data_IF_148453370504
#
_entry.id   IF_148453370504
#
_cell.length_a   1.000
_cell.length_b   1.000
_cell.length_c   1.000
_cell.angle_alpha   90.00
_cell.angle_beta   90.00
_cell.angle_gamma   90.00
#
_symmetry.space_group_name_H-M   'P 1'
#
loop_
_entity.id
_entity.type
_entity.pdbx_description
1 polymer ?
#
# COMPACT_ATOMS: atom_id res chain seq x y z
N UNK A 1 55.31 42.44 39.42
CA UNK A 1 54.43 42.72 38.44
C UNK A 1 54.61 41.45 37.52
N UNK A 2 54.24 40.51 37.14
CA UNK A 2 54.26 38.85 36.49
C UNK A 2 53.19 39.30 35.93
N UNK A 3 52.73 39.69 34.19
CA UNK A 3 52.19 39.69 33.29
C UNK A 3 52.30 38.22 32.68
N UNK A 4 51.04 37.49 32.77
CA UNK A 4 50.62 35.91 32.43
C UNK A 4 50.00 36.47 30.87
N UNK A 5 50.39 36.53 30.15
CA UNK A 5 49.30 36.25 28.67
C UNK A 5 49.21 34.86 28.46
N UNK A 6 47.34 35.11 28.25
CA UNK A 6 46.85 33.73 27.90
C UNK A 6 46.65 33.56 26.93
N UNK A 7 47.18 32.78 26.03
CA UNK A 7 46.77 32.62 24.63
C UNK A 7 45.37 31.53 24.36
N UNK A 8 44.67 32.35 24.29
CA UNK A 8 43.23 32.00 23.66
C UNK A 8 43.22 31.21 21.99
N UNK A 9 43.01 29.62 22.05
CA UNK A 9 43.21 28.85 20.72
C UNK A 9 41.62 28.98 20.77
N UNK A 10 41.39 29.36 19.27
CA UNK A 10 40.26 29.35 19.08
C UNK A 10 40.02 27.99 18.17
N UNK A 11 39.01 27.30 18.35
CA UNK A 11 39.02 25.84 17.71
C UNK A 11 37.56 26.49 16.75
N UNK A 12 37.83 26.59 15.75
CA UNK A 12 36.89 27.15 14.69
C UNK A 12 36.14 25.62 14.50
N UNK A 13 35.05 25.34 15.05
CA UNK A 13 33.93 24.60 14.37
C UNK A 13 33.61 24.76 13.34
N UNK A 14 34.13 23.88 12.37
CA UNK A 14 33.83 23.84 11.03
C UNK A 14 32.31 23.03 11.69
N UNK A 15 31.28 24.20 10.86
CA UNK A 15 29.89 24.04 11.09
C UNK A 15 29.66 23.11 9.05
N UNK A 16 29.50 21.74 9.41
CA UNK A 16 29.44 20.83 8.75
C UNK A 16 27.79 21.25 8.28
N UNK A 17 27.86 22.27 7.15
CA UNK A 17 26.15 22.95 6.45
C UNK A 17 25.77 21.47 5.72
N UNK A 18 24.40 20.87 6.84
CA UNK A 18 24.11 19.42 6.30
C UNK A 18 23.14 20.67 5.13
N UNK A 19 23.67 20.01 4.13
CA UNK A 19 22.69 19.96 2.67
C UNK A 19 21.54 19.17 2.76
N UNK A 20 20.40 20.31 2.93
CA UNK A 20 19.10 19.57 2.61
C UNK A 20 18.78 19.45 1.73
N UNK A 21 18.88 17.89 1.18
CA UNK A 21 18.36 16.86 -0.13
C UNK A 21 17.29 18.43 -0.86
N UNK A 22 18.02 18.24 -1.82
CA UNK A 22 16.73 19.16 -2.39
C UNK A 22 15.70 18.92 -3.09
N UNK A 23 14.80 19.49 -2.61
CA UNK A 23 13.68 18.87 -3.17
C UNK A 23 13.16 18.93 -5.14
N UNK A 24 12.57 17.76 -5.33
CA UNK A 24 12.47 17.12 -6.84
C UNK A 24 11.69 18.47 -7.65
N UNK A 25 11.87 18.67 -8.93
CA UNK A 25 11.56 19.85 -9.41
C UNK A 25 10.06 19.44 -10.45
N UNK A 26 10.23 18.11 -10.34
CA UNK A 26 9.02 17.30 -11.72
C UNK A 26 8.32 15.97 -11.12
N UNK A 27 7.67 16.44 -10.15
CA UNK A 27 7.36 15.25 -9.04
C UNK A 27 5.91 14.63 -10.10
N UNK A 28 5.49 13.50 -9.95
CA UNK A 28 4.35 12.88 -10.45
C UNK A 28 3.33 12.86 -9.59
N UNK A 29 2.00 13.73 -10.45
CA UNK A 29 1.04 13.55 -9.30
C UNK A 29 0.02 12.53 -9.16
N UNK A 30 -0.30 12.41 -8.25
CA UNK A 30 -1.26 10.83 -7.69
C UNK A 30 -2.48 11.59 -7.58
N UNK A 31 -3.34 11.18 -8.01
CA UNK A 31 -4.57 12.10 -8.48
C UNK A 31 -5.85 10.70 -7.89
N UNK A 32 -7.30 11.42 -7.33
CA UNK A 32 -7.99 10.70 -6.89
C UNK A 32 -8.88 10.06 -8.40
N UNK A 33 -8.80 8.63 -8.24
CA UNK A 33 -9.41 8.06 -9.08
C UNK A 33 -10.42 8.53 -10.37
N UNK A 34 -11.38 9.50 -9.85
CA UNK A 34 -12.49 10.12 -10.26
C UNK A 34 -11.93 11.46 -11.23
N UNK A 35 -11.09 11.82 -10.35
CA UNK A 35 -10.44 13.60 -11.37
C UNK A 35 -9.65 13.15 -12.48
N UNK A 36 -9.18 11.73 -12.90
CA UNK A 36 -8.73 11.22 -13.85
C UNK A 36 -10.04 11.21 -15.14
N UNK A 37 -9.84 11.78 -16.44
CA UNK A 37 -10.38 11.42 -17.75
C UNK A 37 -10.65 9.58 -17.85
N UNK A 38 -11.73 9.52 -18.24
CA UNK A 38 -11.84 8.45 -18.86
C UNK A 38 -11.31 7.67 -19.78
N UNK A 39 -10.20 8.43 -20.50
CA UNK A 39 -9.53 8.11 -21.22
C UNK A 39 -7.43 7.73 -20.55
N UNK A 40 -7.51 8.61 -19.40
CA UNK A 40 -6.51 8.66 -18.63
C UNK A 40 -6.64 6.99 -17.67
N UNK A 41 -7.97 6.99 -17.22
CA UNK A 41 -8.32 5.28 -16.44
C UNK A 41 -8.03 4.07 -17.24
N UNK A 42 -7.84 4.44 -18.73
CA UNK A 42 -7.76 3.41 -19.75
C UNK A 42 -6.62 3.13 -20.24
N UNK A 43 -5.68 4.12 -19.94
CA UNK A 43 -4.20 3.99 -20.14
C UNK A 43 -3.39 3.47 -18.71
N UNK A 44 -3.76 4.04 -17.65
CA UNK A 44 -3.45 3.42 -16.36
C UNK A 44 -3.46 1.74 -16.06
N UNK A 45 -4.86 1.25 -16.51
CA UNK A 45 -5.50 0.39 -16.68
C UNK A 45 -4.61 -0.68 -17.89
N UNK A 46 -4.37 -0.06 -18.99
CA UNK A 46 -3.62 -0.69 -19.94
C UNK A 46 -1.96 -1.23 -19.98
N UNK A 47 -2.02 -0.13 -19.07
CA UNK A 47 -0.08 0.10 -17.86
C UNK A 47 -0.32 -1.23 -17.40
N UNK A 48 -1.04 -1.48 -16.39
CA UNK A 48 -1.00 -2.74 -15.14
C UNK A 48 -1.01 -3.50 -16.31
N UNK A 49 -2.05 -4.11 -17.54
CA UNK A 49 -1.75 -5.16 -18.31
C UNK A 49 -0.48 -5.29 -18.66
N UNK A 50 -0.21 -4.16 -19.15
CA UNK A 50 1.36 -3.98 -19.97
C UNK A 50 2.31 -4.67 -19.04
N UNK A 51 2.57 -4.44 -17.54
CA UNK A 51 2.94 -5.37 -16.92
C UNK A 51 2.92 -7.15 -16.37
N UNK A 52 1.69 -6.99 -16.75
CA UNK A 52 1.00 -8.74 -16.73
C UNK A 52 1.61 -9.54 -17.77
N UNK A 53 1.85 -8.79 -19.00
CA UNK A 53 2.34 -9.09 -20.00
C UNK A 53 3.69 -9.49 -20.25
N UNK A 54 4.72 -8.07 -19.39
CA UNK A 54 6.29 -8.30 -19.50
C UNK A 54 6.53 -9.42 -18.85
N UNK A 55 7.75 -9.47 -19.46
CA UNK A 55 8.41 -11.03 -18.70
C UNK A 55 8.81 -10.81 -17.23
N UNK A 56 8.71 -11.54 -16.67
CA UNK A 56 9.34 -11.66 -14.96
C UNK A 56 11.00 -11.68 -15.27
N UNK A 57 11.27 -11.10 -14.39
CA UNK A 57 12.78 -10.64 -14.21
C UNK A 57 13.46 -11.40 -13.12
N UNK A 58 12.25 -11.94 -12.32
CA UNK A 58 12.11 -12.44 -11.11
C UNK A 58 13.86 -14.06 -11.40
N UNK A 59 14.50 -14.28 -9.94
CA UNK A 59 15.42 -15.97 -10.05
C UNK A 59 13.79 -16.48 -10.56
N UNK A 60 14.03 -17.54 -10.62
CA UNK A 60 13.58 -18.65 -10.64
C UNK A 60 13.98 -19.58 -8.79
N UNK A 61 14.96 -19.49 -8.64
CA UNK A 61 15.24 -19.70 -6.99
C UNK A 61 14.44 -18.77 -5.95
N UNK A 62 14.15 -17.47 -6.31
CA UNK A 62 13.57 -16.58 -5.75
C UNK A 62 12.35 -17.05 -5.20
N UNK A 63 11.54 -16.93 -6.85
CA UNK A 63 10.55 -16.61 -7.39
C UNK A 63 9.44 -18.06 -7.98
N UNK A 64 9.61 -18.94 -8.10
CA UNK A 64 9.80 -20.36 -8.74
C UNK A 64 8.67 -19.62 -10.14
N UNK A 65 7.53 -19.40 -9.56
CA UNK A 65 6.08 -19.12 -10.30
C UNK A 65 6.18 -17.77 -10.96
N UNK A 66 6.85 -16.77 -11.12
CA UNK A 66 6.94 -15.62 -11.63
C UNK A 66 7.17 -15.87 -12.67
N UNK A 67 6.03 -15.17 -13.96
CA UNK A 67 6.10 -15.36 -15.62
C UNK A 67 6.02 -13.71 -16.43
N UNK A 68 5.26 -13.11 -15.52
CA UNK A 68 5.51 -11.49 -15.58
C UNK A 68 6.03 -10.91 -14.48
N UNK A 69 6.50 -9.59 -15.02
CA UNK A 69 6.95 -8.58 -14.37
C UNK A 69 5.74 -8.03 -12.75
N UNK A 70 4.41 -8.47 -13.28
CA UNK A 70 3.46 -8.27 -12.35
C UNK A 70 3.59 -9.36 -10.77
N UNK A 71 4.13 -10.50 -11.67
CA UNK A 71 4.28 -11.75 -10.84
C UNK A 71 5.92 -11.29 -9.88
N UNK A 72 6.82 -10.67 -10.83
CA UNK A 72 7.99 -9.91 -9.44
C UNK A 72 7.36 -8.93 -8.47
N UNK A 73 6.52 -8.05 -8.49
CA UNK A 73 6.15 -7.67 -7.17
C UNK A 73 4.70 -8.49 -6.42
N UNK A 74 3.79 -8.99 -7.55
CA UNK A 74 3.54 -9.91 -5.96
C UNK A 74 4.07 -10.87 -5.26
N UNK A 75 4.87 -11.68 -5.74
CA UNK A 75 6.12 -12.19 -4.95
C UNK A 75 6.97 -12.14 -4.18
N UNK A 76 7.56 -10.63 -4.62
CA UNK A 76 8.33 -9.73 -3.81
C UNK A 76 7.47 -9.69 -2.33
N UNK A 77 6.31 -9.16 -2.54
CA UNK A 77 5.26 -8.52 -1.49
C UNK A 77 4.83 -10.34 -1.04
N UNK A 78 4.78 -10.94 -1.29
CA UNK A 78 4.26 -12.46 -0.65
C UNK A 78 5.56 -13.19 0.44
N UNK A 79 7.18 -12.82 -0.61
CA UNK A 79 8.21 -13.15 0.47
C UNK A 79 8.21 -12.41 1.47
N UNK A 80 7.95 -11.34 1.82
CA UNK A 80 8.10 -9.95 2.97
C UNK A 80 7.04 -9.88 3.82
N UNK A 81 6.00 -10.03 3.40
CA UNK A 81 4.84 -9.64 3.99
C UNK A 81 4.25 -9.61 5.60
N UNK A 82 4.94 -10.78 6.57
CA UNK A 82 5.11 -10.86 7.38
C UNK A 82 6.46 -9.96 8.36
N UNK A 83 7.05 -9.66 7.47
CA UNK A 83 8.20 -8.90 7.91
C UNK A 83 8.17 -7.37 7.76
N UNK A 84 6.85 -7.37 6.91
CA UNK A 84 6.14 -5.52 6.84
C UNK A 84 4.94 -5.32 7.52
N UNK A 85 4.43 -6.16 7.44
CA UNK A 85 2.77 -5.84 8.64
C UNK A 85 2.89 -5.89 9.88
N UNK A 86 2.27 -5.03 10.45
CA UNK A 86 2.24 -4.93 11.82
C UNK A 86 3.43 -4.69 12.25
N UNK A 87 4.32 -3.75 11.90
CA UNK A 87 5.65 -3.28 12.11
C UNK A 87 6.03 -1.91 11.81
N UNK A 88 6.86 -1.13 12.49
CA UNK A 88 7.32 0.14 12.34
C UNK A 88 7.84 0.38 10.87
N UNK A 89 8.41 -0.98 10.01
CA UNK A 89 8.84 -0.51 8.55
C UNK A 89 7.60 -0.21 7.31
N UNK A 90 6.29 -0.91 7.79
CA UNK A 90 4.97 -1.43 7.19
C UNK A 90 4.80 0.44 6.27
N UNK A 91 4.53 1.36 6.40
CA UNK A 91 4.38 2.98 5.57
C UNK A 91 5.74 3.18 5.01
N UNK A 92 6.96 2.96 5.53
CA UNK A 92 8.30 3.04 4.73
C UNK A 92 8.36 2.03 3.55
N UNK A 93 7.77 0.62 3.63
CA UNK A 93 7.81 -0.21 2.96
C UNK A 93 7.50 -0.26 2.00
N UNK A 94 6.25 0.10 1.93
CA UNK A 94 4.94 0.21 1.29
C UNK A 94 5.20 1.43 0.01
N UNK A 95 5.37 2.91 0.84
CA UNK A 95 5.70 3.75 -0.16
C UNK A 95 7.16 3.55 -0.77
N UNK A 96 8.03 2.62 -0.67
CA UNK A 96 9.11 2.26 -1.39
C UNK A 96 8.49 1.54 -2.73
N UNK A 97 7.75 0.51 -2.21
CA UNK A 97 7.16 -0.57 -3.48
C UNK A 97 6.45 -0.28 -4.45
N UNK A 98 5.24 1.10 -3.43
CA UNK A 98 4.65 1.62 -4.82
C UNK A 98 5.58 2.80 -5.47
N UNK A 99 6.53 3.45 -5.14
CA UNK A 99 7.55 4.06 -5.54
C UNK A 99 8.08 3.37 -6.95
N UNK A 100 9.06 1.86 -6.53
CA UNK A 100 9.25 0.92 -7.80
C UNK A 100 8.16 0.78 -8.44
N UNK A 101 7.16 0.22 -8.10
CA UNK A 101 5.92 0.06 -9.07
C UNK A 101 5.53 1.25 -10.21
N UNK A 102 5.71 2.47 -9.41
CA UNK A 102 5.25 3.46 -10.42
C UNK A 102 6.33 4.10 -11.54
N UNK A 103 7.62 3.43 -11.12
CA UNK A 103 8.83 3.82 -12.30
C UNK A 103 7.86 2.21 -13.12
N UNK A 104 8.04 1.44 -13.03
CA UNK A 104 7.72 0.14 -13.79
C UNK A 104 6.34 1.00 -14.63
N UNK A 105 5.50 1.24 -14.22
CA UNK A 105 4.14 1.93 -14.68
C UNK A 105 4.81 2.90 -16.15
N UNK A 106 5.85 3.45 -15.63
CA UNK A 106 6.18 4.41 -16.85
C UNK A 106 6.92 3.67 -17.83
N UNK A 107 6.84 2.33 -17.94
CA UNK A 107 7.81 1.68 -19.01
C UNK A 107 6.92 0.96 -19.86
N UNK A 108 5.44 1.36 -19.36
CA UNK A 108 4.12 1.01 -20.09
C UNK A 108 3.49 2.15 -20.62
N UNK A 109 4.07 2.87 -20.29
CA UNK A 109 3.66 3.98 -20.78
C UNK A 109 2.37 5.05 -20.27
N UNK A 110 2.70 4.99 -18.86
CA UNK A 110 1.40 5.31 -18.09
C UNK A 110 2.87 7.00 -17.86
N UNK A 111 2.39 7.93 -17.49
CA UNK A 111 3.05 9.93 -16.95
C UNK A 111 2.78 10.13 -16.23
N UNK A 112 1.89 9.71 -15.62
CA UNK A 112 1.29 10.44 -14.05
C UNK A 112 1.96 9.61 -12.55
N UNK A 113 1.48 9.71 -11.47
CA UNK A 113 1.40 9.26 -10.52
C UNK A 113 0.14 7.65 -10.58
N UNK A 114 0.37 7.10 -9.64
CA UNK A 114 -0.18 6.11 -9.19
C UNK A 114 -1.78 6.84 -8.58
N UNK A 115 -2.79 6.82 -9.22
CA UNK A 115 -4.42 7.54 -8.66
C UNK A 115 -4.46 6.41 -7.53
N UNK A 116 -5.04 7.26 -6.88
CA UNK A 116 -5.48 6.68 -5.66
C UNK A 116 -7.15 6.62 -5.19
N UNK A 117 -7.27 6.11 -4.65
CA UNK A 117 -9.09 5.43 -3.92
C UNK A 117 -9.41 6.31 -2.93
N UNK A 118 -9.51 7.17 -3.43
CA UNK A 118 -10.09 7.65 -1.51
C UNK A 118 -11.61 7.11 -1.09
N UNK A 119 -11.05 6.43 -0.05
CA UNK A 119 -12.42 5.27 0.89
C UNK A 119 -13.25 5.90 1.07
N UNK A 120 -13.29 7.68 1.65
CA UNK A 120 -14.27 8.29 2.23
C UNK A 120 -15.74 9.07 1.14
N UNK A 121 -15.57 8.47 -0.08
CA UNK A 121 -16.30 8.67 -1.19
C UNK A 121 -16.92 7.58 -1.39
N UNK A 122 -16.89 6.45 -0.80
CA UNK A 122 -16.98 5.08 -1.29
C UNK A 122 -17.64 4.30 0.05
N UNK A 123 -17.63 5.05 1.17
CA UNK A 123 -18.06 4.47 2.85
C UNK A 123 -19.55 4.37 3.04
N UNK A 124 -19.78 5.87 3.09
CA UNK A 124 -21.28 6.10 2.99
C UNK A 124 -21.68 7.11 2.54
N UNK A 125 -22.94 6.99 1.87
CA UNK A 125 -24.13 7.90 1.48
C UNK A 125 -24.52 8.86 2.70
N UNK A 126 -25.89 9.58 2.21
CA UNK A 126 -26.71 10.00 3.07
C UNK A 126 -27.23 9.00 3.89
N UNK A 127 -27.54 9.51 4.91
CA UNK A 127 -28.06 8.10 6.22
C UNK A 127 -27.14 7.24 6.32
N UNK A 128 -25.78 6.91 6.20
CA UNK A 128 -25.15 5.75 6.19
C UNK A 128 -25.18 4.57 4.76
N UNK A 129 -26.11 5.08 4.06
CA UNK A 129 -26.23 4.14 3.32
C UNK A 129 -24.86 3.51 2.48
N UNK A 130 -24.48 2.33 2.30
CA UNK A 130 -23.50 1.54 2.09
C UNK A 130 -23.59 1.30 0.54
N UNK A 131 -24.82 1.62 -0.04
CA UNK A 131 -24.96 1.37 -1.33
C UNK A 131 -24.51 1.66 -1.96
N UNK A 132 -23.72 3.17 -1.78
CA UNK A 132 -22.16 3.83 -2.91
C UNK A 132 -21.05 2.87 -2.55
N UNK A 133 -20.91 2.22 -2.15
CA UNK A 133 -19.96 1.27 -2.39
C UNK A 133 -19.76 0.61 -3.81
N UNK A 134 -20.92 0.06 -4.20
CA UNK A 134 -21.21 -0.49 -5.41
C UNK A 134 -21.28 -0.02 -6.36
N UNK A 135 -21.87 1.54 -6.51
CA UNK A 135 -21.68 2.35 -7.24
C UNK A 135 -19.89 3.59 -7.40
N UNK A 136 -19.35 2.90 -6.68
CA UNK A 136 -17.92 3.60 -6.96
C UNK A 136 -17.54 3.30 -8.70
N UNK A 137 -17.08 4.66 -8.92
CA UNK A 137 -16.75 4.24 -10.12
C UNK A 137 -15.19 3.45 -10.45
N UNK A 138 -14.35 3.02 -9.21
CA UNK A 138 -13.32 2.47 -9.12
C UNK A 138 -13.59 0.89 -9.38
N UNK A 139 -15.44 1.00 -9.54
CA UNK A 139 -15.88 -0.74 -9.76
C UNK A 139 -16.25 -1.00 -11.07
N UNK A 140 -16.40 0.68 -12.02
CA UNK A 140 -16.48 0.34 -13.65
C UNK A 140 -15.83 -0.78 -14.07
N UNK A 141 -17.03 -1.24 -14.63
CA UNK A 141 -16.82 -2.26 -16.31
C UNK A 141 -16.34 -1.96 -17.19
N UNK A 142 -15.90 -1.04 -17.76
CA UNK A 142 -15.30 -0.36 -18.69
C UNK A 142 -13.97 0.44 -18.70
N UNK A 143 -13.81 1.44 -17.52
CA UNK A 143 -12.99 2.44 -17.36
C UNK A 143 -12.72 2.32 -15.95
N UNK A 144 -12.88 1.18 -15.34
CA UNK A 144 -13.23 1.00 -13.88
C UNK A 144 -11.68 -0.21 -13.87
N UNK A 145 -11.91 -1.24 -12.09
CA UNK A 145 -11.32 -2.29 -11.92
C UNK A 145 -12.45 -3.49 -11.92
N UNK A 146 -13.50 -3.41 -12.85
CA UNK A 146 -14.55 -4.73 -12.31
C UNK A 146 -15.48 -4.14 -10.68
N UNK A 147 -16.48 -5.17 -11.15
CA UNK A 147 -17.19 -5.39 -9.88
C UNK A 147 -16.63 -6.37 -9.15
N UNK A 148 -17.69 -6.63 -8.08
CA UNK A 148 -17.89 -7.91 -7.68
C UNK A 148 -17.67 -9.50 -7.85
N UNK A 149 -16.89 -10.41 -7.40
CA UNK A 149 -16.87 -11.96 -7.70
C UNK A 149 -18.64 -12.10 -7.38
N UNK A 150 -18.94 -13.39 -7.87
CA UNK A 150 -20.21 -14.53 -7.81
C UNK A 150 -19.99 -14.91 -6.03
N UNK A 151 -21.03 -14.90 -5.86
CA UNK A 151 -21.78 -15.74 -4.76
C UNK A 151 -20.89 -16.90 -4.68
N UNK A 152 -20.38 -17.08 -3.09
CA UNK A 152 -19.87 -18.37 -2.85
C UNK A 152 -20.50 -18.72 -0.92
N UNK A 153 -21.35 -19.47 -0.60
CA UNK A 153 -21.87 -20.32 0.22
C UNK A 153 -21.08 -20.58 1.37
N UNK A 154 -21.18 -20.36 2.59
CA UNK A 154 -20.00 -20.92 3.87
C UNK A 154 -19.72 -19.66 4.30
N UNK A 155 -18.72 -20.04 5.83
CA UNK A 155 -18.46 -19.14 6.90
C UNK A 155 -17.49 -18.89 7.21
N UNK A 156 -16.60 -18.66 7.96
CA UNK A 156 -15.37 -18.72 8.63
C UNK A 156 -14.99 -20.58 9.51
N UNK A 157 -16.30 -20.51 10.26
CA UNK A 157 -16.55 -21.89 10.83
C UNK A 157 -16.55 -23.23 9.95
N UNK A 158 -17.30 -22.66 8.54
CA UNK A 158 -17.85 -23.82 7.75
C UNK A 158 -17.63 -23.23 6.36
N UNK A 159 -16.35 -22.98 5.78
CA UNK A 159 -16.03 -22.48 4.21
C UNK A 159 -16.21 -23.15 3.59
N UNK A 160 -16.96 -22.96 2.42
CA UNK A 160 -16.68 -23.33 0.90
C UNK A 160 -15.26 -24.16 0.73
N UNK A 161 -15.91 -25.74 0.58
CA UNK A 161 -14.37 -26.26 0.23
C UNK A 161 -13.40 -26.22 -0.53
N UNK A 162 -12.09 -25.83 -0.23
CA UNK A 162 -11.12 -25.94 -1.55
C UNK A 162 -11.02 -24.67 -2.12
N UNK A 163 -11.98 -23.32 -1.34
CA UNK A 163 -11.21 -21.84 -1.32
C UNK A 163 -10.37 -21.45 -0.13
N UNK A 164 -9.09 -20.90 -0.29
CA UNK A 164 -8.92 -19.99 0.55
C UNK A 164 -9.68 -19.01 1.53
N UNK A 165 -9.69 -18.95 3.25
CA UNK A 165 -10.58 -18.55 3.59
C UNK A 165 -9.67 -17.19 4.75
N UNK A 166 -9.81 -15.99 4.66
CA UNK A 166 -9.18 -15.11 5.64
C UNK A 166 -10.20 -13.39 5.47
N UNK A 167 -10.04 -12.82 6.66
CA UNK A 167 -9.81 -12.85 7.97
C UNK A 167 -10.36 -14.00 9.04
N UNK A 168 -9.71 -14.82 9.75
CA UNK A 168 -10.09 -15.56 10.99
C UNK A 168 -11.49 -15.23 11.84
N UNK A 169 -12.44 -14.62 11.04
CA UNK A 169 -13.73 -14.39 11.60
C UNK A 169 -14.73 -14.43 10.24
N UNK A 170 -15.90 -14.09 10.56
CA UNK A 170 -17.17 -14.11 9.83
C UNK A 170 -17.47 -12.19 9.50
N UNK A 171 -17.35 -12.08 7.59
CA UNK A 171 -17.65 -10.85 7.21
C UNK A 171 -19.34 -11.28 7.20
N UNK A 172 -19.86 -10.37 7.82
CA UNK A 172 -21.54 -10.64 7.61
C UNK A 172 -21.98 -9.70 6.77
N UNK A 173 -21.74 -9.10 5.96
CA UNK A 173 -22.28 -8.38 4.89
C UNK A 173 -21.16 -8.47 3.84
N UNK A 174 -20.31 -9.41 3.23
CA UNK A 174 -20.22 -10.18 2.42
C UNK A 174 -21.05 -10.47 0.95
N UNK A 175 -21.15 -10.65 -0.19
CA UNK A 175 -21.91 -10.63 -1.41
C UNK A 175 -21.48 -10.67 -2.34
N UNK A 176 -20.36 -11.89 -2.03
CA UNK A 176 -19.19 -12.36 -3.46
C UNK A 176 -18.78 -13.47 -2.85
N UNK A 177 -17.50 -13.82 -3.50
CA UNK A 177 -16.47 -14.61 -3.17
C UNK A 177 -15.94 -15.32 -4.24
N UNK A 178 -16.83 -15.53 -5.35
CA UNK A 178 -16.31 -16.26 -6.42
C UNK A 178 -15.12 -14.93 -7.45
N UNK A 179 -15.02 -15.93 -8.47
CA UNK A 179 -13.55 -14.39 -9.94
C UNK A 179 -14.61 -13.91 -10.27
N UNK A 180 -13.56 -12.62 -10.43
CA UNK A 180 -14.13 -11.61 -11.18
C UNK A 180 -14.28 -11.83 -12.79
N UNK A 181 -15.52 -11.68 -12.94
CA UNK A 181 -16.23 -12.22 -14.42
C UNK A 181 -16.59 -11.21 -14.94
N UNK A 182 -16.49 -9.38 -14.87
CA UNK A 182 -16.62 -8.48 -15.68
C UNK A 182 -15.83 -7.04 -15.67
N UNK A 183 -15.45 -6.14 -16.24
CA UNK A 183 -14.49 -5.14 -16.23
C UNK A 183 -12.85 -5.59 -16.89
N UNK A 184 -12.42 -4.76 -16.69
CA UNK A 184 -11.25 -5.04 -17.64
C UNK A 184 -10.20 -6.19 -17.18
N UNK A 185 -10.71 -6.47 -16.06
CA UNK A 185 -9.73 -7.94 -15.41
C UNK A 185 -10.12 -8.82 -15.00
N UNK A 186 -11.59 -9.09 -16.02
CA UNK A 186 -12.57 -10.29 -16.31
C UNK A 186 -11.39 -11.12 -16.29
N UNK A 187 -11.71 -12.39 -15.41
CA UNK A 187 -10.67 -13.47 -15.83
C UNK A 187 -9.43 -13.45 -15.38
N UNK A 188 -9.39 -12.50 -15.21
CA UNK A 188 -7.35 -12.42 -14.57
C UNK A 188 -7.18 -13.60 -13.25
N UNK A 189 -5.74 -14.34 -13.74
CA UNK A 189 -5.62 -14.95 -12.95
C UNK A 189 -4.19 -14.41 -12.44
N UNK A 190 -3.63 -14.70 -10.96
CA UNK A 190 -2.72 -15.01 -10.38
C UNK A 190 -1.76 -16.16 -10.57
N UNK A 191 -0.63 -16.16 -10.87
CA UNK A 191 0.03 -17.36 -10.91
C UNK A 191 0.72 -17.74 -9.66
N UNK A 192 0.82 -16.81 -8.57
CA UNK A 192 1.41 -17.05 -7.08
C UNK A 192 0.59 -17.08 -6.09
N UNK A 193 0.58 -17.67 -4.66
CA UNK A 193 -0.55 -18.17 -3.74
C UNK A 193 -1.60 -19.22 -4.23
N UNK A 194 -2.58 -18.95 -3.18
CA UNK A 194 -2.69 -18.07 -2.50
C UNK A 194 -1.74 -18.05 -1.06
N UNK A 195 -2.32 -17.39 -0.21
CA UNK A 195 -1.38 -17.32 1.02
C UNK A 195 -0.04 -17.02 0.73
N UNK A 196 1.19 -17.60 1.29
CA UNK A 196 2.63 -17.31 1.00
C UNK A 196 3.28 -18.02 -0.16
N UNK A 197 2.22 -18.86 -0.50
CA UNK A 197 3.00 -19.56 -2.40
C UNK A 197 3.92 -18.80 -2.89
N UNK A 198 4.80 -18.79 -3.47
CA UNK A 198 5.58 -18.86 -4.43
C UNK A 198 5.77 -19.62 -5.61
N UNK A 199 5.52 -20.51 -5.65
CA UNK A 199 5.37 -21.81 -6.71
C UNK A 199 4.21 -20.99 -7.34
N UNK A 200 4.58 -21.89 -9.07
CA UNK A 200 3.28 -21.73 -10.00
C UNK A 200 2.09 -22.55 -9.18
N UNK A 201 1.09 -21.67 -9.24
CA UNK A 201 0.03 -22.21 -8.27
C UNK A 201 -1.16 -21.00 -9.40
N UNK A 202 -1.55 -21.16 -10.79
CA UNK A 202 -3.12 -20.96 -11.33
C UNK A 202 -4.44 -20.26 -10.65
N UNK A 203 -4.64 -19.25 -9.63
CA UNK A 203 -5.76 -19.25 -9.47
C UNK A 203 -6.47 -17.37 -9.86
N UNK A 204 -7.93 -18.09 -9.99
CA UNK A 204 -8.68 -16.67 -10.52
C UNK A 204 -8.47 -15.45 -8.91
N UNK A 205 -8.77 -14.21 -9.35
CA UNK A 205 -8.43 -13.08 -8.62
C UNK A 205 -10.48 -13.71 -8.25
N UNK A 206 -10.41 -13.66 -6.79
CA UNK A 206 -11.88 -13.44 -6.20
C UNK A 206 -12.01 -11.90 -5.35
N UNK A 207 -13.35 -11.71 -5.31
CA UNK A 207 -13.98 -10.42 -4.41
C UNK A 207 -15.30 -10.82 -3.94
N UNK A 208 -15.66 -10.17 -2.99
CA UNK A 208 -16.52 -10.70 -1.82
C UNK A 208 -16.97 -9.31 -1.03
N UNK A 209 -17.01 -8.53 -2.16
CA UNK A 209 -17.50 -7.19 -1.20
C UNK A 209 -18.44 -7.33 0.04
N UNK A 210 -17.82 -6.85 0.80
CA UNK A 210 -18.22 -6.34 2.42
C UNK A 210 -18.32 -4.41 2.91
N UNK A 211 -19.35 -3.99 2.02
CA UNK A 211 -19.38 -2.47 2.29
C UNK A 211 -19.57 -1.73 3.40
N UNK A 212 -20.02 -2.83 4.45
CA UNK A 212 -20.44 -2.20 6.02
C UNK A 212 -19.10 -2.17 6.69
N UNK A 213 -18.17 -3.47 6.70
CA UNK A 213 -16.62 -3.37 7.13
C UNK A 213 -16.02 -2.01 5.98
N UNK A 214 -16.14 -2.02 4.89
CA UNK A 214 -15.50 -1.31 4.67
C UNK A 214 -15.73 0.26 5.14
N UNK A 215 -17.03 0.79 4.81
CA UNK A 215 -17.67 2.12 6.02
C UNK A 215 -16.85 2.34 7.33
N UNK A 216 -17.06 1.33 8.25
CA UNK A 216 -16.76 0.86 8.93
C UNK A 216 -15.27 1.67 9.58
N UNK A 217 -14.03 0.46 9.15
CA UNK A 217 -13.20 0.49 9.26
C UNK A 217 -12.13 1.72 8.31
N UNK A 218 -12.31 2.22 6.50
CA UNK A 218 -12.35 3.09 5.60
C UNK A 218 -12.58 4.22 5.97
N UNK A 219 -13.83 4.56 6.11
CA UNK A 219 -14.91 5.75 6.34
C UNK A 219 -14.38 6.92 7.12
N UNK A 220 -14.62 8.04 6.94
CA UNK A 220 -14.23 9.21 7.27
C UNK A 220 -14.04 9.21 9.04
N UNK A 221 -14.78 8.60 9.70
CA UNK A 221 -14.61 8.37 10.97
C UNK A 221 -12.99 7.72 11.22
N UNK A 222 -13.13 6.92 10.45
CA UNK A 222 -11.49 6.02 10.54
C UNK A 222 -10.57 6.98 9.92
N UNK A 223 -10.73 7.59 9.10
CA UNK A 223 -9.41 8.13 8.34
C UNK A 223 -9.43 9.72 9.65
N UNK A 224 -10.34 10.60 10.22
CA UNK A 224 -10.18 11.12 11.24
C UNK A 224 -9.31 10.57 12.46
N UNK A 225 -10.00 9.37 13.58
CA UNK A 225 -8.97 8.66 14.13
C UNK A 225 -7.53 8.39 13.86
N UNK A 226 -7.27 8.53 12.28
CA UNK A 226 -5.84 7.67 12.19
C UNK A 226 -5.49 9.05 11.92
N UNK A 227 -5.73 9.87 12.02
CA UNK A 227 -5.51 11.74 11.44
C UNK A 227 -4.89 12.50 12.72
N UNK A 228 -5.56 12.12 13.85
CA UNK A 228 -5.21 12.51 15.35
C UNK A 228 -4.33 11.97 16.28
N UNK A 229 -3.74 10.81 15.56
CA UNK A 229 -2.66 10.19 16.28
C UNK A 229 -1.35 11.03 16.13
N UNK A 230 -0.98 11.25 17.56
CA UNK A 230 -0.29 11.94 17.69
C UNK A 230 1.52 11.40 17.29
N UNK A 231 1.81 10.86 17.35
CA UNK A 231 3.17 9.97 16.80
C UNK A 231 2.92 8.79 15.84
N UNK A 232 3.93 8.79 15.37
CA UNK A 232 4.32 7.54 13.91
C UNK A 232 3.75 5.85 14.55
N UNK A 233 4.10 5.64 15.72
CA UNK A 233 4.06 4.37 16.56
C UNK A 233 2.45 3.87 16.42
N UNK A 234 1.62 5.19 16.72
CA UNK A 234 -0.18 5.07 17.23
C UNK A 234 -0.56 4.93 15.77
N UNK A 235 -0.07 6.07 14.65
CA UNK A 235 -0.28 6.58 13.36
C UNK A 235 -0.21 4.80 12.78
N UNK A 236 0.30 4.38 12.80
CA UNK A 236 0.99 3.01 12.00
C UNK A 236 -0.03 2.06 12.43
N UNK A 237 -0.13 1.42 13.78
CA UNK A 237 -1.10 0.49 14.27
C UNK A 237 -2.21 0.61 14.23
N UNK A 238 -2.62 2.08 14.60
CA UNK A 238 -3.98 2.19 14.20
C UNK A 238 -4.40 2.27 12.88
N UNK A 239 -3.82 2.80 12.00
CA UNK A 239 -4.12 2.96 10.79
C UNK A 239 -4.16 1.36 9.64
N UNK A 240 -3.23 0.94 10.07
CA UNK A 240 -2.60 -0.50 9.79
C UNK A 240 -4.14 -1.70 9.96
N UNK A 241 -4.95 -1.40 11.01
CA UNK A 241 -5.60 -1.92 11.76
C UNK A 241 -7.19 -1.64 11.38
N UNK A 242 -7.13 -0.10 11.16
CA UNK A 242 -8.43 0.22 10.43
C UNK A 242 -8.23 0.70 8.81
N UNK A 243 -7.72 1.93 8.31
CA UNK A 243 -8.51 2.21 6.64
C UNK A 243 -7.67 1.20 6.11
N UNK A 244 -6.47 0.60 6.12
CA UNK A 244 -5.60 -0.39 4.91
C UNK A 244 -6.29 -1.62 5.84
N UNK A 245 -6.42 -1.70 6.36
CA UNK A 245 -7.58 -3.36 6.81
C UNK A 245 -8.59 -3.13 5.84
N UNK A 246 -9.57 -2.35 6.12
CA UNK A 246 -10.72 -1.80 5.67
C UNK A 246 -10.81 -2.01 4.26
N UNK A 247 -9.77 -0.87 3.53
CA UNK A 247 -9.61 -1.13 1.82
C UNK A 247 -9.74 -2.68 1.62
N UNK A 248 -8.91 -3.56 2.38
CA UNK A 248 -8.50 -4.49 2.24
C UNK A 248 -9.67 -5.94 2.32
N UNK A 249 -10.41 -5.83 2.97
CA UNK A 249 -11.29 -6.12 3.74
C UNK A 249 -13.31 -6.02 2.78
N UNK A 250 -13.15 -4.88 3.12
CA UNK A 250 -14.16 -4.13 1.95
C UNK A 250 -14.41 -4.99 0.66
N UNK A 251 -13.07 -5.37 -0.06
CA UNK A 251 -12.87 -5.93 -1.53
C UNK A 251 -12.83 -7.35 -1.17
N UNK A 252 -11.99 -8.17 -0.21
CA UNK A 252 -11.70 -9.23 -0.17
C UNK A 252 -12.60 -9.71 0.99
N UNK A 253 -13.36 -9.42 1.90
CA UNK A 253 -14.74 -10.19 2.38
C UNK A 253 -14.12 -11.79 2.57
N UNK A 254 -14.38 -12.62 2.78
CA UNK A 254 -14.15 -14.10 3.22
C UNK A 254 -13.11 -14.82 2.46
N UNK A 255 -13.24 -14.55 1.09
CA UNK A 255 -12.99 -15.17 0.52
C UNK A 255 -11.89 -14.70 -1.00
N UNK A 256 -11.85 -13.32 -0.80
CA UNK A 256 -11.57 -12.72 -1.88
C UNK A 256 -10.05 -11.99 -1.61
N UNK A 257 -9.05 -11.95 -2.99
CA UNK A 257 -7.64 -12.17 -2.95
C UNK A 257 -7.29 -10.65 -2.09
N UNK A 258 -7.96 -9.43 -1.47
CA UNK A 258 -7.39 -8.12 -1.43
C UNK A 258 -7.41 -8.58 0.36
N UNK A 259 -8.07 -9.92 0.91
CA UNK A 259 -8.17 -10.48 1.98
C UNK A 259 -6.63 -10.88 2.51
N UNK A 260 -5.99 -11.74 1.53
CA UNK A 260 -5.31 -12.75 1.48
C UNK A 260 -3.55 -11.65 1.71
N UNK A 261 -3.76 -11.39 3.13
CA UNK A 261 -2.11 -10.49 3.68
C UNK A 261 -0.91 -11.11 2.85
N UNK A 262 -0.90 -11.70 1.80
CA UNK A 262 0.16 -11.99 1.48
C UNK A 262 0.12 -12.08 -0.19
N UNK A 263 -0.95 -12.80 -0.62
CA UNK A 263 -1.71 -12.81 -1.91
C UNK A 263 -2.20 -11.19 -2.68
N UNK A 264 -2.49 -10.29 -1.78
CA UNK A 264 -3.28 -8.89 -2.46
C UNK A 264 -2.97 -8.26 -3.45
N UNK A 265 -1.74 -7.81 -3.28
CA UNK A 265 -1.34 -7.04 -4.47
C UNK A 265 -1.56 -7.95 -5.83
N UNK A 266 -1.84 -9.23 -6.22
CA UNK A 266 -2.72 -9.99 -7.42
C UNK A 266 -3.94 -9.16 -7.88
N UNK A 267 -4.66 -8.97 -6.98
CA UNK A 267 -5.85 -7.97 -7.32
C UNK A 267 -5.37 -6.71 -7.51
N UNK A 268 -5.86 -5.92 -8.79
CA UNK A 268 -5.47 -4.47 -9.24
C UNK A 268 -5.59 -3.47 -8.55
N UNK A 269 -6.62 -3.73 -7.57
CA UNK A 269 -6.86 -2.42 -7.21
C UNK A 269 -5.78 -2.59 -5.69
N UNK A 270 -5.32 -3.24 -4.97
CA UNK A 270 -4.22 -3.32 -4.23
C UNK A 270 -3.38 -1.95 -4.63
N UNK A 271 -2.98 -1.20 -6.03
CA UNK A 271 -2.16 -0.37 -6.11
C UNK A 271 -2.75 0.97 -6.30
N UNK A 272 -3.88 0.91 -6.05
CA UNK A 272 -4.57 2.52 -5.60
C UNK A 272 -5.28 2.42 -4.19
N UNK A 273 -5.49 1.33 -3.64
CA UNK A 273 -5.78 1.02 -1.79
C UNK A 273 -4.26 2.15 -1.57
N UNK A 274 -3.46 1.51 -2.07
CA UNK A 274 -2.12 1.40 -1.19
C UNK A 274 -1.29 3.01 -1.36
N UNK A 275 -1.97 3.36 -2.46
CA UNK A 275 -1.60 5.08 -3.11
C UNK A 275 -2.06 5.31 -1.91
N UNK A 276 -3.70 5.44 -1.38
CA UNK A 276 -4.61 6.10 -0.76
C UNK A 276 -3.75 6.11 0.81
N UNK A 277 -3.18 4.66 0.99
CA UNK A 277 -2.30 4.56 2.76
C UNK A 277 -1.41 5.30 2.20
N UNK A 278 -0.57 5.72 1.41
CA UNK A 278 0.80 6.33 1.82
C UNK A 278 -0.07 7.61 1.37
N UNK A 279 -1.08 8.24 0.72
CA UNK A 279 -1.65 9.30 1.02
C UNK A 279 -2.10 9.79 2.20
N UNK A 280 -3.03 8.61 3.13
CA UNK A 280 -3.25 9.11 4.48
C UNK A 280 -1.45 9.50 4.98
N UNK A 281 -0.73 8.67 5.41
CA UNK A 281 0.39 8.56 6.15
C UNK A 281 1.04 10.22 5.49
N UNK A 282 1.18 11.04 4.40
CA UNK A 282 2.18 11.63 3.92
C UNK A 282 0.64 13.36 4.49
N UNK A 283 -0.49 13.10 4.15
CA UNK A 283 -1.16 13.59 5.15
C UNK A 283 -1.32 14.19 6.53
N UNK A 284 -0.72 13.05 7.08
CA UNK A 284 -0.36 13.24 8.57
C UNK A 284 0.69 14.10 8.91
N UNK A 285 1.79 13.09 8.34
CA UNK A 285 3.06 14.24 8.08
C UNK A 285 3.31 15.39 8.12
N UNK A 286 2.51 16.06 6.80
CA UNK A 286 2.42 17.56 6.50
C UNK A 286 1.74 18.51 7.57
N UNK A 287 0.33 17.97 8.57
CA UNK A 287 0.13 18.89 9.81
C UNK A 287 1.07 19.08 10.58
N UNK A 288 1.98 18.63 10.79
CA UNK A 288 3.76 18.86 11.48
C UNK A 288 4.59 18.62 10.89
N UNK A 289 5.15 18.84 9.71
CA UNK A 289 6.22 18.26 8.86
C UNK A 289 7.31 18.38 9.44
N UNK A 290 7.64 19.70 10.71
CA UNK A 290 9.10 19.94 11.28
C UNK A 290 9.04 18.63 12.35
N UNK A 291 8.31 17.97 12.81
CA UNK A 291 8.26 17.23 14.00
C UNK A 291 8.52 15.55 12.81
N UNK A 292 7.35 15.69 12.49
CA UNK A 292 6.66 14.20 11.75
C UNK A 292 7.68 13.77 10.54
N UNK A 293 8.38 14.13 9.91
CA UNK A 293 9.17 13.92 8.62
C UNK A 293 10.08 12.75 9.08
N UNK A 294 10.85 13.25 10.81
CA UNK A 294 11.63 12.09 11.12
C UNK A 294 10.91 11.40 11.99
N UNK A 295 9.58 11.17 12.45
CA UNK A 295 8.60 10.72 13.30
C UNK A 295 8.78 8.86 12.83
N UNK A 296 9.78 7.80 13.69
CA UNK A 296 9.31 6.57 13.28
C UNK A 296 9.15 5.66 14.55
N UNK A 297 8.76 4.85 14.47
CA UNK A 297 8.61 3.97 15.72
C UNK A 297 7.85 2.77 15.17
N UNK A 298 7.83 1.52 16.07
CA UNK A 298 7.08 0.18 15.93
C UNK A 298 8.15 -0.68 15.99
N UNK A 299 7.80 -1.44 16.25
CA UNK A 299 8.26 -3.13 16.30
C UNK A 299 9.06 -3.55 14.72
N UNK A 300 9.98 -4.25 15.12
CA UNK A 300 11.00 -4.63 14.22
C UNK A 300 10.31 -6.26 14.02
N UNK A 301 9.36 -6.57 14.74
CA UNK A 301 8.71 -8.55 14.91
C UNK A 301 6.99 -8.11 14.90
N UNK A 302 6.83 -8.66 14.04
CA UNK A 302 5.29 -8.97 13.97
C UNK A 302 4.51 -8.55 15.19
N UNK A 303 3.63 -7.42 15.57
CA UNK A 303 2.33 -7.85 16.71
C UNK A 303 3.71 -6.96 17.64
N UNK A 304 4.93 -7.12 17.84
CA UNK A 304 5.77 -6.91 19.09
C UNK A 304 6.11 -5.79 19.45
N UNK A 305 4.36 -4.87 20.53
CA UNK A 305 4.39 -3.72 20.50
C UNK A 305 4.84 -3.32 21.65
N UNK A 306 5.65 -4.46 22.34
CA UNK A 306 5.94 -3.83 23.79
C UNK A 306 7.98 -3.61 23.07
N UNK A 307 7.98 -3.96 22.07
CA UNK A 307 9.56 -3.68 21.17
C UNK A 307 10.46 -4.91 22.52
N UNK A 308 9.60 -5.93 22.36
CA UNK A 308 10.86 -6.61 23.61
C UNK A 308 11.70 -7.88 22.63
N UNK A 309 10.94 -8.28 21.34
CA UNK A 309 11.98 -9.49 20.83
C UNK A 309 12.67 -8.92 19.88
N UNK A 310 12.31 -7.38 19.01
CA UNK A 310 12.92 -6.93 18.44
C UNK A 310 13.51 -5.87 18.14
N UNK A 311 13.14 -4.86 19.50
CA UNK A 311 13.36 -3.45 19.52
C UNK A 311 12.64 -2.59 18.29
N UNK A 312 13.22 -1.74 18.32
CA UNK A 312 11.89 -0.50 17.52
C UNK A 312 12.84 -0.16 16.22
N UNK A 313 11.98 -0.22 15.07
CA UNK A 313 12.33 0.82 13.99
C UNK A 313 13.15 2.01 14.17
N UNK A 314 13.88 2.07 13.42
CA UNK A 314 15.01 3.65 13.30
C UNK A 314 14.94 4.35 11.96
N UNK A 315 15.61 5.50 12.02
CA UNK A 315 15.59 6.11 10.61
C UNK A 315 16.82 5.16 9.93
N UNK A 316 17.14 4.68 10.36
CA UNK A 316 18.65 4.28 10.13
C UNK A 316 18.54 2.90 9.19
N UNK A 317 17.39 2.42 9.67
CA UNK A 317 16.44 0.82 9.57
C UNK A 317 16.68 0.51 8.18
N UNK A 318 17.53 -0.38 7.57
CA UNK A 318 17.06 -0.63 6.09
C UNK A 318 15.56 -1.63 5.98
N UNK A 319 15.54 -0.92 4.38
CA UNK A 319 14.27 -1.55 4.03
C UNK A 319 14.14 -1.66 2.50
N UNK A 320 13.94 -2.65 2.06
CA UNK A 320 14.27 -3.29 0.55
C UNK A 320 12.79 -4.00 -0.03
N UNK A 321 12.84 -3.44 -1.17
CA UNK A 321 11.85 -4.50 -1.98
C UNK A 321 12.26 -4.68 -2.99
N UNK A 322 12.50 -6.02 -3.08
CA UNK A 322 13.64 -6.88 -2.99
C UNK A 322 14.16 -8.14 -3.77
N UNK A 323 13.52 -9.04 -3.85
CA UNK A 323 13.46 -10.22 -4.46
C UNK A 323 14.06 -10.00 -6.04
N UNK A 324 13.53 -9.20 -6.80
CA UNK A 324 13.48 -9.37 -7.77
C UNK A 324 13.60 -7.71 -8.31
N UNK A 325 13.12 -6.65 -7.87
CA UNK A 325 13.07 -5.00 -8.15
C UNK A 325 14.49 -4.42 -6.98
N UNK A 326 14.75 -4.97 -6.85
CA UNK A 326 16.17 -4.54 -6.02
C UNK A 326 16.38 -3.21 -5.47
N UNK A 327 15.47 -2.68 -4.91
CA UNK A 327 15.32 -0.92 -4.51
C UNK A 327 15.57 -0.96 -2.66
N UNK A 328 16.85 -0.41 -2.82
CA UNK A 328 17.23 -0.42 -1.01
C UNK A 328 16.94 0.94 -0.68
N UNK A 329 16.88 0.95 0.22
CA UNK A 329 16.82 2.24 1.22
C UNK A 329 17.15 2.47 3.00
N UNK A 330 17.23 3.23 3.20
CA UNK A 330 16.86 3.57 4.75
C UNK A 330 15.53 4.08 4.75
N UNK A 331 15.14 3.74 6.08
CA UNK A 331 13.26 4.78 6.44
C UNK A 331 13.87 6.21 6.18
N UNK A 332 14.38 6.67 6.58
CA UNK A 332 14.86 8.30 6.41
C UNK A 332 14.83 8.40 4.87
N UNK A 333 15.17 7.81 3.98
CA UNK A 333 15.57 7.81 2.46
C UNK A 333 14.16 8.33 1.83
N UNK A 334 13.23 7.61 2.42
CA UNK A 334 11.69 7.40 1.98
C UNK A 334 11.08 8.29 2.97
N UNK A 335 11.18 8.98 4.22
CA UNK A 335 10.28 10.00 5.60
C UNK A 335 9.09 10.70 4.29
N UNK A 336 10.14 11.57 2.96
CA UNK A 336 9.71 13.03 2.18
C UNK A 336 9.18 12.94 0.94
N UNK A 337 8.46 12.57 0.38
CA UNK A 337 7.63 12.24 -0.80
C UNK A 337 8.66 12.81 -2.49
N UNK A 338 8.96 13.94 -1.82
CA UNK A 338 9.52 15.08 -2.53
C UNK A 338 11.30 14.77 -2.47
N UNK A 339 11.82 14.62 -1.45
CA UNK A 339 13.04 13.98 -1.55
C UNK A 339 13.81 12.74 -1.51
N UNK A 340 15.67 12.92 -1.86
CA UNK A 340 16.13 11.57 -2.11
C UNK A 340 15.76 10.82 -3.36
N UNK A 341 15.23 9.71 -3.34
CA UNK A 341 15.05 9.40 -4.23
C UNK A 341 13.66 8.78 -4.62
N UNK A 342 12.54 9.77 -3.77
CA UNK A 342 10.91 9.73 -4.06
C UNK A 342 11.01 11.01 -4.86
N UNK A 343 10.02 11.70 -5.76
CA UNK A 343 9.69 12.62 -6.89
C UNK A 343 8.14 12.47 -6.71
N UNK A 344 7.49 12.39 -6.04
CA UNK A 344 5.83 12.59 -6.35
C UNK A 344 5.10 13.21 -5.48
N UNK A 345 4.06 13.66 -5.73
CA UNK A 345 3.29 14.62 -4.79
C UNK A 345 1.83 14.19 -4.97
N UNK A 346 0.36 14.09 -4.27
CA UNK A 346 -0.88 14.30 -4.52
C UNK A 346 -1.62 15.67 -4.79
N UNK A 347 -2.65 15.29 -5.53
CA UNK A 347 -3.20 16.14 -5.75
C UNK A 347 -4.29 17.29 -4.88
N UNK A 348 -4.70 15.79 -3.24
CA UNK A 348 -5.15 16.52 -2.47
C UNK A 348 -4.88 15.21 -1.47
N UNK A 349 -4.99 16.02 -0.24
CA UNK A 349 -4.69 15.45 1.04
C UNK A 349 -5.48 15.73 2.60
N UNK A 350 -5.55 14.72 3.50
CA UNK A 350 -6.37 14.66 4.27
C UNK A 350 -6.43 15.58 5.52
#
# INVERSE_FOLDING_TARGET
MVAIKSLWTAVLLACVAVSEAKSCKKPFIRREWRSLSLSERDRYIKAQKCLMKKPSQSSKADIPGAKSRWDDFLGTHIINADDVHFVGTFYPYHRLLMHAYEQELQTCGWKGGVPYWDWTLDAAGPDNDTSVFFDSPIFDNKHGFGGNGAWVPGNFSNPQPGLPVNPPWDVPDRSGGGCLKVGPFAGLKSNLGPGNGTAYNPNCIRRDFAPLSFRDMAGPAAIKTGMNQKDFGFFDRVTESTFHSGGHWGVGGLYGTMTDKWQSPADPLFWVHHANVDRAWWSWQIRDLKKREKDVSGPLVNFDYTNQAGGNVTLNHPIFVGETVKMKAKVKDVMHIRKGILCYDYEDTY
#
